data_IF_021503960459
#
_entry.id   IF_021503960459
#
_cell.length_a   1.000
_cell.length_b   1.000
_cell.length_c   1.000
_cell.angle_alpha   90.00
_cell.angle_beta   90.00
_cell.angle_gamma   90.00
#
_symmetry.space_group_name_H-M   'P 1'
#
loop_
_entity.id
_entity.type
_entity.pdbx_description
1 polymer ?
#
# COMPACT_ATOMS: atom_id res chain seq x y z
N UNK A 1 49.93 27.64 -52.52
CA UNK A 1 48.54 27.54 -52.58
C UNK A 1 47.84 27.40 -51.57
N UNK A 2 47.03 27.57 -51.08
CA UNK A 2 46.54 27.50 -49.76
C UNK A 2 44.96 27.74 -49.88
N UNK A 3 44.71 26.56 -49.50
CA UNK A 3 43.02 26.79 -49.75
C UNK A 3 42.26 27.22 -48.18
N UNK A 4 41.32 28.25 -48.39
CA UNK A 4 40.54 28.82 -47.02
C UNK A 4 39.65 27.51 -46.18
N UNK A 5 39.51 27.41 -45.52
CA UNK A 5 38.45 26.53 -44.94
C UNK A 5 37.19 27.42 -44.49
N UNK A 6 36.04 26.10 -45.38
CA UNK A 6 34.81 26.92 -44.91
C UNK A 6 34.46 26.48 -43.31
N UNK A 7 33.81 27.94 -42.35
CA UNK A 7 33.20 27.59 -41.18
C UNK A 7 31.83 27.40 -41.23
N UNK A 8 31.36 26.23 -40.89
CA UNK A 8 30.19 25.55 -40.77
C UNK A 8 29.77 26.38 -39.91
N UNK A 9 28.68 27.37 -39.61
CA UNK A 9 27.78 27.63 -38.83
C UNK A 9 27.06 26.53 -38.40
N UNK A 10 26.69 26.36 -37.16
CA UNK A 10 25.47 25.59 -36.63
C UNK A 10 25.11 25.99 -36.08
N UNK A 11 23.79 26.48 -36.96
CA UNK A 11 22.34 26.75 -36.18
C UNK A 11 21.70 26.29 -35.33
N UNK A 12 21.45 26.45 -33.86
CA UNK A 12 20.97 25.86 -32.65
C UNK A 12 19.91 26.74 -32.82
N UNK A 13 18.62 25.74 -33.31
CA UNK A 13 17.05 25.68 -33.51
C UNK A 13 17.11 25.04 -31.88
N UNK A 14 16.13 25.70 -31.22
CA UNK A 14 15.77 25.39 -29.64
C UNK A 14 14.55 24.93 -30.00
N UNK A 15 14.37 23.75 -29.79
CA UNK A 15 13.38 22.93 -29.51
C UNK A 15 12.44 23.14 -28.25
N UNK A 16 11.59 24.47 -28.57
CA UNK A 16 10.85 24.28 -27.80
C UNK A 16 9.72 23.10 -26.78
N UNK A 17 10.31 23.22 -25.37
CA UNK A 17 9.64 21.62 -25.09
C UNK A 17 8.47 22.15 -24.48
N UNK A 18 7.60 21.63 -25.03
CA UNK A 18 6.01 22.19 -24.84
C UNK A 18 5.55 21.43 -23.80
N UNK A 19 5.42 21.44 -22.73
CA UNK A 19 4.95 20.76 -21.53
C UNK A 19 3.37 20.43 -22.44
N UNK A 20 3.35 19.14 -22.10
CA UNK A 20 1.94 18.76 -22.42
C UNK A 20 1.05 18.46 -20.99
N UNK A 21 0.61 19.08 -20.71
CA UNK A 21 -0.03 19.01 -19.53
C UNK A 21 -1.29 18.13 -19.67
N UNK A 22 -1.13 16.78 -19.69
CA UNK A 22 -2.24 15.86 -19.58
C UNK A 22 -3.39 16.51 -18.81
N UNK A 23 -4.46 17.26 -19.12
CA UNK A 23 -5.44 17.56 -18.18
C UNK A 23 -6.03 16.28 -17.92
N UNK A 24 -5.45 16.07 -16.53
CA UNK A 24 -6.05 14.67 -16.09
C UNK A 24 -7.80 15.12 -15.81
N UNK A 25 -8.66 13.93 -16.44
CA UNK A 25 -10.03 14.53 -16.78
C UNK A 25 -10.31 13.90 -15.27
N UNK A 26 -10.77 14.31 -14.72
CA UNK A 26 -11.35 14.17 -13.10
C UNK A 26 -12.57 13.01 -13.73
N UNK A 27 -12.46 11.91 -12.84
CA UNK A 27 -13.50 10.72 -13.01
C UNK A 27 -14.93 11.11 -12.17
N UNK A 28 -15.71 10.74 -12.55
CA UNK A 28 -16.81 11.12 -12.21
C UNK A 28 -17.44 10.31 -10.85
N UNK A 29 -16.74 9.85 -10.31
CA UNK A 29 -17.09 9.28 -9.50
C UNK A 29 -17.19 9.23 -8.15
N UNK A 30 -18.33 9.44 -7.22
CA UNK A 30 -18.66 10.47 -6.24
C UNK A 30 -17.87 9.18 -5.19
N UNK A 31 -17.65 10.16 -3.85
CA UNK A 31 -16.97 9.58 -3.02
C UNK A 31 -17.97 8.62 -1.94
N UNK A 32 -17.90 7.65 -1.36
CA UNK A 32 -18.62 7.43 -0.20
C UNK A 32 -18.33 7.86 1.34
N UNK A 33 -18.45 9.24 1.21
CA UNK A 33 -17.76 9.92 2.23
C UNK A 33 -18.73 9.14 3.52
N UNK A 34 -19.95 9.35 3.61
CA UNK A 34 -20.70 8.56 4.89
C UNK A 34 -20.22 7.31 4.94
N UNK A 35 -19.85 6.26 3.93
CA UNK A 35 -19.15 5.03 4.92
C UNK A 35 -17.20 5.55 5.22
N UNK A 36 -16.88 6.10 4.50
CA UNK A 36 -15.92 6.26 5.00
C UNK A 36 -15.31 6.96 6.37
N UNK A 37 -16.76 7.70 6.62
CA UNK A 37 -16.87 8.19 8.25
C UNK A 37 -16.75 7.56 9.08
N UNK A 38 -17.81 6.23 8.85
CA UNK A 38 -18.31 5.51 9.57
C UNK A 38 -17.00 4.41 9.86
N UNK A 39 -16.24 3.96 8.75
CA UNK A 39 -14.78 3.20 8.80
C UNK A 39 -14.05 4.23 9.93
N UNK A 40 -13.91 5.31 9.66
CA UNK A 40 -12.68 6.01 10.48
C UNK A 40 -13.18 6.37 11.96
N UNK A 41 -14.80 6.10 12.55
CA UNK A 41 -15.08 6.14 13.72
C UNK A 41 -15.03 4.90 14.32
N UNK A 42 -14.71 3.42 13.32
CA UNK A 42 -14.44 2.52 13.64
C UNK A 42 -13.32 2.28 14.35
N UNK A 43 -12.11 2.71 13.59
CA UNK A 43 -10.64 2.59 13.78
C UNK A 43 -10.34 3.53 15.36
N UNK A 44 -10.93 4.87 15.21
CA UNK A 44 -10.67 5.71 16.32
C UNK A 44 -11.46 4.87 17.35
N UNK A 45 -12.54 3.55 17.44
CA UNK A 45 -12.45 2.98 18.67
C UNK A 45 -12.14 1.81 18.69
N UNK A 46 -10.75 1.65 17.56
CA UNK A 46 -10.25 0.17 17.93
C UNK A 46 -8.87 0.79 18.53
N UNK A 47 -8.58 2.15 18.91
CA UNK A 47 -7.68 2.74 19.33
C UNK A 47 -6.58 2.10 20.81
N UNK A 48 -6.05 1.64 20.79
CA UNK A 48 -5.87 0.61 21.80
C UNK A 48 -5.13 1.28 23.26
N UNK A 49 -5.03 1.12 24.48
CA UNK A 49 -4.67 1.60 25.44
C UNK A 49 -3.12 2.16 25.38
N UNK A 50 -2.35 1.55 24.67
CA UNK A 50 -0.90 1.79 24.29
C UNK A 50 -1.02 3.07 23.05
N UNK A 51 -2.09 3.33 22.31
CA UNK A 51 -2.11 3.92 21.53
C UNK A 51 -2.04 3.01 20.06
N UNK A 52 -2.28 2.12 19.82
CA UNK A 52 -2.12 1.27 19.01
C UNK A 52 -3.28 0.91 18.22
N UNK A 53 -3.04 1.01 16.91
CA UNK A 53 -4.60 -0.47 16.07
C UNK A 53 -4.05 -1.76 16.12
N UNK A 54 -4.79 -2.87 16.23
CA UNK A 54 -4.74 -4.28 16.20
C UNK A 54 -3.25 -4.26 16.84
N UNK A 55 -2.47 -4.01 17.72
CA UNK A 55 -1.11 -4.01 18.07
C UNK A 55 -0.23 -4.05 16.95
N UNK A 56 -0.31 -3.15 15.71
CA UNK A 56 0.49 -3.25 14.33
C UNK A 56 1.04 -1.61 14.51
N UNK A 57 2.23 -1.40 14.49
CA UNK A 57 3.07 -0.35 13.39
C UNK A 57 2.56 -0.05 12.12
N UNK A 58 2.80 -0.93 11.35
CA UNK A 58 1.63 -1.14 10.25
C UNK A 58 0.16 -0.42 9.79
N UNK A 59 -0.51 -1.27 10.39
CA UNK A 59 -2.02 -0.63 10.89
C UNK A 59 -2.13 0.83 11.27
N UNK A 60 -1.33 0.79 12.71
CA UNK A 60 -1.66 1.69 13.07
C UNK A 60 -0.94 3.24 12.18
N UNK A 61 -0.32 3.19 11.22
CA UNK A 61 0.54 4.16 10.25
C UNK A 61 -1.24 4.08 9.09
N UNK A 62 -1.03 3.05 8.89
CA UNK A 62 -1.98 2.91 7.82
C UNK A 62 -3.41 3.78 8.49
N UNK A 63 -4.25 3.73 9.42
CA UNK A 63 -4.71 4.38 9.89
C UNK A 63 -4.35 5.69 10.33
N UNK A 64 -3.31 6.52 10.78
CA UNK A 64 -3.18 7.53 10.57
C UNK A 64 -3.03 8.31 9.12
N UNK A 65 -3.15 7.71 8.01
CA UNK A 65 -2.69 8.03 6.46
C UNK A 65 -4.48 8.27 6.42
N UNK A 66 -5.10 7.23 6.79
CA UNK A 66 -6.53 6.95 6.24
C UNK A 66 -7.13 8.08 6.95
N UNK A 67 -7.36 8.42 8.42
CA UNK A 67 -7.94 9.78 8.91
C UNK A 67 -7.23 11.08 8.43
N UNK A 68 -6.12 11.19 7.66
CA UNK A 68 -5.53 12.14 7.08
C UNK A 68 -6.39 12.54 5.87
N UNK A 69 -6.27 11.18 5.09
CA UNK A 69 -6.60 11.10 3.13
C UNK A 69 -8.40 11.47 3.62
N UNK A 70 -9.26 10.87 5.00
CA UNK A 70 -10.90 11.36 5.27
C UNK A 70 -10.60 12.94 5.52
N UNK A 71 -9.81 13.78 5.75
CA UNK A 71 -10.21 15.07 5.90
C UNK A 71 -10.15 15.27 7.83
N UNK A 72 -9.36 14.33 8.35
CA UNK A 72 -9.82 14.55 9.70
C UNK A 72 -8.07 14.86 10.20
N UNK A 73 -8.11 15.20 11.51
CA UNK A 73 -6.71 15.73 12.34
C UNK A 73 -6.45 14.28 13.01
N UNK A 74 -5.14 13.58 12.80
CA UNK A 74 -4.94 12.09 13.02
C UNK A 74 -3.80 12.54 14.92
N UNK A 75 -3.57 13.66 14.80
CA UNK A 75 -3.17 13.72 16.40
C UNK A 75 -4.30 13.57 17.05
N UNK A 76 -5.87 13.53 16.63
CA UNK A 76 -6.81 13.57 17.96
C UNK A 76 -7.15 11.92 17.70
N UNK A 77 -6.24 11.08 17.13
CA UNK A 77 -6.22 9.64 17.55
C UNK A 77 -5.85 9.59 19.20
N UNK A 78 -6.66 8.82 19.68
CA UNK A 78 -6.13 8.43 20.92
C UNK A 78 -6.95 7.36 21.81
N UNK A 79 -6.34 6.40 22.34
CA UNK A 79 -6.93 5.51 23.28
C UNK A 79 -7.94 5.88 24.32
N UNK A 80 -8.28 5.48 25.08
CA UNK A 80 -8.96 5.23 26.63
C UNK A 80 -7.92 6.02 27.59
N UNK A 81 -6.82 5.63 27.48
CA UNK A 81 -5.46 6.01 28.04
C UNK A 81 -5.43 7.78 27.97
N UNK A 82 -5.67 8.06 26.79
CA UNK A 82 -5.19 9.23 26.58
C UNK A 82 -3.68 8.99 25.88
N UNK A 83 -3.45 8.21 25.49
CA UNK A 83 -2.13 7.68 24.67
C UNK A 83 -2.92 8.03 23.05
N UNK A 84 -1.85 8.71 22.47
CA UNK A 84 -2.26 9.14 20.97
C UNK A 84 -1.49 7.75 20.14
N UNK A 85 -1.92 8.14 19.06
CA UNK A 85 -1.28 7.09 17.99
C UNK A 85 0.40 7.35 17.15
N UNK A 86 0.45 9.12 17.92
CA UNK A 86 1.51 9.64 17.29
C UNK A 86 2.97 8.83 18.39
N UNK A 87 2.27 8.12 19.93
CA UNK A 87 3.36 7.77 21.14
C UNK A 87 3.29 6.65 20.80
N UNK A 88 2.82 5.90 20.34
CA UNK A 88 2.87 4.40 19.69
C UNK A 88 4.00 4.18 19.05
N UNK A 89 3.72 5.10 17.34
CA UNK A 89 5.04 5.11 16.39
C UNK A 89 5.66 5.60 16.59
N UNK A 90 6.11 6.61 17.71
CA UNK A 90 7.54 7.30 17.87
C UNK A 90 8.42 5.99 18.87
N UNK A 91 7.17 5.51 19.63
CA UNK A 91 8.28 4.78 20.40
C UNK A 91 8.36 2.79 20.26
N UNK A 92 7.98 2.78 18.89
CA UNK A 92 8.41 1.59 17.70
C UNK A 92 8.95 1.70 16.80
N UNK A 93 9.92 2.91 16.68
CA UNK A 93 10.69 2.89 15.58
C UNK A 93 11.70 2.08 15.31
N UNK A 94 12.69 1.32 16.70
CA UNK A 94 13.41 0.13 17.16
C UNK A 94 12.60 -0.95 15.85
N UNK A 95 11.56 -1.41 15.52
CA UNK A 95 11.13 -2.10 15.07
C UNK A 95 10.49 -1.90 13.68
N UNK A 96 11.55 -1.09 13.14
CA UNK A 96 11.54 -0.42 11.46
C UNK A 96 12.88 -1.45 11.10
N UNK A 97 12.67 -2.27 10.52
CA UNK A 97 13.68 -3.21 9.71
C UNK A 97 13.95 -3.12 8.37
N UNK A 98 12.72 -2.81 7.58
CA UNK A 98 12.53 -3.38 6.17
C UNK A 98 12.07 -1.76 5.69
N UNK A 99 12.70 -1.89 4.40
CA UNK A 99 12.49 -0.49 3.41
C UNK A 99 10.91 -0.12 3.50
N UNK A 100 9.78 -1.35 3.39
CA UNK A 100 8.43 -0.98 3.18
C UNK A 100 7.95 0.04 4.69
N UNK A 101 8.88 -0.85 5.89
CA UNK A 101 8.31 -0.13 6.84
C UNK A 101 8.98 1.37 7.53
N UNK A 102 10.11 1.41 6.62
CA UNK A 102 10.76 3.04 6.78
C UNK A 102 9.63 3.96 5.72
N UNK A 103 9.20 3.62 4.99
CA UNK A 103 8.76 4.36 3.57
C UNK A 103 7.46 4.43 4.40
N UNK A 104 6.81 3.60 4.99
CA UNK A 104 5.07 3.36 5.76
C UNK A 104 5.23 4.89 6.83
N UNK A 105 6.21 4.72 7.42
CA UNK A 105 6.48 5.82 8.65
C UNK A 105 6.61 6.92 7.51
N UNK A 106 7.65 7.28 6.83
CA UNK A 106 7.31 8.11 6.41
C UNK A 106 6.16 8.85 5.65
N UNK A 107 5.51 8.12 4.81
CA UNK A 107 3.91 8.15 4.64
C UNK A 107 3.20 8.45 5.85
N UNK A 108 3.18 7.74 6.87
CA UNK A 108 2.07 8.60 8.00
C UNK A 108 2.57 9.93 8.98
N UNK A 109 3.73 10.10 8.69
CA UNK A 109 4.57 11.45 8.86
C UNK A 109 3.98 12.44 8.22
N UNK A 110 4.44 12.28 6.77
CA UNK A 110 3.48 13.29 5.91
C UNK A 110 2.28 13.39 5.70
N UNK A 111 1.16 12.36 5.90
CA UNK A 111 -0.01 12.78 6.30
C UNK A 111 -0.38 13.56 7.22
N UNK A 112 0.13 12.75 8.23
CA UNK A 112 0.31 14.21 9.92
C UNK A 112 0.96 15.04 9.47
N UNK A 113 0.92 15.97 8.55
CA UNK A 113 1.38 17.00 8.31
C UNK A 113 2.84 17.34 8.46
N UNK A 114 3.29 16.38 8.76
CA UNK A 114 4.98 16.55 8.88
C UNK A 114 5.15 17.08 10.16
N UNK A 115 4.40 16.06 11.49
CA UNK A 115 3.97 16.56 12.79
C UNK A 115 5.17 16.00 13.68
N UNK A 116 6.17 16.84 14.84
CA UNK A 116 7.48 16.34 15.13
C UNK A 116 6.95 15.43 16.18
N UNK A 117 6.04 14.98 16.44
CA UNK A 117 5.54 14.00 17.59
C UNK A 117 5.85 12.47 16.94
N UNK A 118 5.66 12.54 15.49
CA UNK A 118 6.09 11.20 14.52
C UNK A 118 7.49 11.40 13.64
N UNK A 119 8.34 12.38 14.29
CA UNK A 119 9.49 12.94 13.08
C UNK A 119 10.22 11.89 12.57
N UNK A 120 9.88 11.61 10.79
CA UNK A 120 10.19 10.14 10.02
C UNK A 120 11.35 11.07 9.12
N UNK A 121 12.66 12.72 9.47
CA UNK A 121 13.03 12.50 8.72
C UNK A 121 14.58 11.90 8.28
N UNK A 122 14.80 10.91 9.82
CA UNK A 122 15.90 10.28 9.53
C UNK A 122 15.27 9.57 9.09
N UNK A 123 13.87 8.31 8.70
CA UNK A 123 13.77 7.41 8.35
C UNK A 123 13.87 7.28 6.83
N UNK A 124 13.47 8.95 6.42
CA UNK A 124 13.70 9.76 5.24
C UNK A 124 15.16 9.56 4.31
N UNK A 125 15.51 9.89 5.47
CA UNK A 125 17.67 9.80 4.84
C UNK A 125 18.06 8.30 5.04
N UNK A 126 17.56 7.67 5.75
CA UNK A 126 18.09 6.55 6.18
C UNK A 126 17.96 5.48 4.73
N UNK A 127 16.06 5.79 4.35
CA UNK A 127 15.44 5.52 3.22
C UNK A 127 16.66 5.84 1.62
N UNK A 128 16.67 6.44 1.99
CA UNK A 128 17.81 6.99 0.42
C UNK A 128 19.05 6.99 0.85
N UNK A 129 19.68 6.60 2.19
CA UNK A 129 20.83 5.89 1.88
C UNK A 129 21.51 4.83 1.55
N UNK A 130 22.56 4.62 1.06
CA UNK A 130 23.16 3.45 0.53
C UNK A 130 22.66 2.24 1.88
N UNK A 131 22.95 1.27 1.20
CA UNK A 131 22.77 0.00 1.81
C UNK A 131 24.34 -0.53 2.56
N UNK A 132 25.10 0.03 1.87
CA UNK A 132 26.49 -0.64 2.44
C UNK A 132 27.01 0.18 3.78
N UNK A 133 26.14 1.25 3.52
CA UNK A 133 26.20 2.17 5.11
C UNK A 133 25.40 1.94 5.91
N UNK A 134 24.25 1.07 5.82
CA UNK A 134 23.17 0.72 7.16
C UNK A 134 21.71 1.66 6.74
N UNK A 135 22.19 2.42 5.53
CA UNK A 135 20.62 2.79 4.52
C UNK A 135 19.91 1.30 3.47
N UNK A 136 18.98 1.46 2.86
CA UNK A 136 18.11 0.87 2.32
C UNK A 136 18.63 0.90 1.00
N UNK A 137 18.92 1.63 0.08
CA UNK A 137 19.31 2.06 -1.31
C UNK A 137 20.21 1.25 -1.94
N UNK A 138 19.89 0.76 -2.98
CA UNK A 138 21.13 -0.32 -3.86
C UNK A 138 21.37 1.10 -4.98
N UNK A 139 22.75 0.46 -5.75
CA UNK A 139 23.31 1.41 -6.68
C UNK A 139 22.05 1.33 -7.66
N UNK A 140 21.28 0.26 -8.00
CA UNK A 140 20.71 -0.18 -8.75
C UNK A 140 19.02 0.87 -9.21
N UNK A 141 18.91 1.22 -8.03
CA UNK A 141 17.79 1.63 -7.52
C UNK A 141 16.65 1.05 -6.53
N UNK A 142 17.08 -0.07 -5.92
CA UNK A 142 16.31 -0.66 -5.30
C UNK A 142 16.38 -0.40 -4.24
N UNK A 143 15.28 -0.54 -3.77
CA UNK A 143 15.08 -0.67 -1.72
C UNK A 143 15.34 -1.89 -1.23
N UNK A 144 16.60 -1.97 -0.76
CA UNK A 144 16.32 -3.33 0.48
C UNK A 144 16.20 -3.41 1.69
N UNK A 145 16.17 -4.39 2.58
CA UNK A 145 15.32 -4.72 3.05
C UNK A 145 16.83 -4.59 4.49
N UNK A 146 17.23 -4.09 5.63
CA UNK A 146 17.97 -3.88 6.33
C UNK A 146 19.01 -5.41 6.69
N UNK A 147 18.75 -6.69 6.66
CA UNK A 147 18.75 -8.05 7.09
C UNK A 147 18.95 -8.51 5.18
N UNK A 148 20.22 -8.47 4.58
CA UNK A 148 19.95 -8.66 2.75
C UNK A 148 20.09 -10.40 3.08
N UNK A 149 19.50 -11.51 4.44
CA UNK A 149 19.70 -12.80 4.33
C UNK A 149 18.10 -13.34 4.26
N UNK A 150 17.42 -12.58 4.03
CA UNK A 150 15.45 -13.03 4.17
C UNK A 150 15.31 -12.51 3.10
N UNK A 151 15.32 -11.41 2.94
CA UNK A 151 14.75 -11.11 1.38
C UNK A 151 14.74 -9.38 1.13
N UNK A 152 15.53 -9.51 -0.04
CA UNK A 152 16.31 -8.60 -0.51
C UNK A 152 15.48 -7.33 -1.05
N UNK A 153 15.12 -7.49 -1.99
CA UNK A 153 13.83 -6.41 -2.51
C UNK A 153 12.94 -6.92 -3.16
N UNK A 154 12.02 -6.17 -2.78
CA UNK A 154 10.17 -7.03 -3.12
C UNK A 154 9.62 -5.57 -3.51
N UNK A 155 8.54 -5.63 -4.98
CA UNK A 155 7.87 -4.61 -5.47
C UNK A 155 7.14 -3.91 -4.59
N UNK A 156 6.22 -4.50 -3.51
CA UNK A 156 5.72 -3.92 -2.31
C UNK A 156 6.45 -2.92 -1.75
N UNK A 157 7.62 -3.00 -1.34
CA UNK A 157 8.40 -2.43 -0.37
C UNK A 157 8.99 -1.20 -1.19
N UNK A 158 9.30 -1.73 -2.37
CA UNK A 158 9.59 -0.35 -3.80
C UNK A 158 8.86 0.83 -3.91
N UNK A 159 7.86 0.11 -4.20
CA UNK A 159 6.25 1.06 -4.45
C UNK A 159 6.17 1.58 -3.02
N UNK A 160 6.08 1.30 -1.93
CA UNK A 160 6.22 2.13 -0.98
C UNK A 160 7.12 3.09 -0.58
N UNK A 161 8.63 3.15 -1.26
CA UNK A 161 9.36 3.41 -0.76
C UNK A 161 9.53 4.93 -2.06
N UNK A 162 9.26 4.86 -2.98
CA UNK A 162 9.05 5.74 -4.13
C UNK A 162 7.44 6.84 -4.31
N UNK A 163 6.66 5.90 -3.18
CA UNK A 163 5.63 6.80 -2.92
C UNK A 163 6.22 7.96 -1.98
N UNK A 164 6.45 7.32 -0.66
CA UNK A 164 6.76 7.80 0.58
C UNK A 164 8.40 9.55 0.23
N UNK A 165 9.01 9.11 -0.66
CA UNK A 165 9.96 9.75 -1.69
C UNK A 165 8.79 11.09 -2.42
N UNK A 166 8.15 10.73 -3.15
CA UNK A 166 7.23 11.66 -3.76
C UNK A 166 6.47 11.97 -2.92
N UNK A 167 5.53 11.87 -1.38
CA UNK A 167 4.53 12.32 -1.18
C UNK A 167 5.85 13.31 0.19
N UNK A 168 7.00 13.14 0.73
CA UNK A 168 7.62 14.35 1.35
C UNK A 168 8.07 15.27 0.60
N UNK A 169 7.99 14.87 -0.67
CA UNK A 169 8.94 15.94 -1.51
C UNK A 169 10.14 15.60 -2.02
N UNK A 170 10.67 14.74 -1.56
CA UNK A 170 12.19 14.11 -1.80
C UNK A 170 12.05 13.53 -3.66
N UNK A 171 13.63 14.05 -4.01
CA UNK A 171 13.75 13.32 -5.48
C UNK A 171 13.80 11.87 -5.52
N UNK A 172 13.48 11.40 -6.43
CA UNK A 172 13.39 10.31 -6.77
C UNK A 172 14.92 9.66 -6.61
N UNK A 173 15.69 8.76 -5.82
CA UNK A 173 16.88 7.89 -6.83
C UNK A 173 16.77 7.65 -8.27
N UNK A 174 17.96 7.39 -9.15
CA UNK A 174 18.22 6.98 -10.36
C UNK A 174 17.74 5.63 -10.12
N UNK A 175 17.15 4.97 -11.14
CA UNK A 175 16.56 3.73 -11.36
C UNK A 175 15.04 3.25 -10.85
N UNK A 176 15.24 3.78 -9.59
CA UNK A 176 13.68 3.54 -8.83
C UNK A 176 12.62 2.98 -9.50
N UNK A 177 12.31 3.98 -10.36
CA UNK A 177 10.87 3.77 -11.44
C UNK A 177 11.30 2.72 -12.42
N UNK A 178 12.41 2.72 -12.88
CA UNK A 178 13.16 1.67 -13.80
C UNK A 178 13.05 0.37 -13.52
N UNK A 179 13.83 0.16 -11.87
CA UNK A 179 13.75 -1.27 -10.92
C UNK A 179 12.03 -1.56 -11.25
N UNK A 180 11.33 -0.88 -10.83
CA UNK A 180 9.73 -1.31 -10.64
C UNK A 180 9.14 -1.85 -12.38
N UNK A 181 9.64 -0.84 -13.27
CA UNK A 181 9.48 -1.29 -14.65
C UNK A 181 9.98 -2.45 -15.20
N UNK A 182 10.57 -2.79 -14.74
CA UNK A 182 11.93 -4.31 -15.27
C UNK A 182 10.93 -5.23 -14.38
N UNK A 183 9.92 -5.34 -13.26
CA UNK A 183 9.25 -6.27 -12.62
C UNK A 183 8.14 -6.36 -13.27
N UNK A 184 7.55 -6.01 -13.92
CA UNK A 184 6.02 -6.37 -15.06
C UNK A 184 6.92 -7.53 -15.85
N UNK A 185 5.36 -8.51 -15.51
CA UNK A 185 5.18 -9.81 -15.92
C UNK A 185 5.16 -9.94 -17.47
N UNK A 186 5.14 -11.23 -18.40
CA UNK A 186 4.99 -10.70 -19.33
C UNK A 186 3.24 -10.88 -19.57
N UNK A 187 2.36 -11.21 -18.41
CA UNK A 187 1.15 -11.53 -18.50
C UNK A 187 0.34 -9.62 -18.38
N UNK A 188 1.40 -8.58 -18.02
CA UNK A 188 1.07 -7.77 -17.58
C UNK A 188 0.79 -7.05 -16.12
N UNK A 189 0.61 -7.87 -15.43
CA UNK A 189 0.65 -7.54 -13.97
C UNK A 189 2.00 -7.81 -13.11
N UNK A 190 1.78 -7.34 -11.55
CA UNK A 190 3.19 -7.56 -11.65
C UNK A 190 3.38 -8.64 -10.13
N UNK A 191 4.23 -9.52 -9.81
CA UNK A 191 3.97 -9.77 -8.49
C UNK A 191 5.26 -9.79 -7.75
N UNK A 192 5.34 -9.84 -6.26
CA UNK A 192 6.11 -9.98 -5.08
C UNK A 192 7.80 -9.87 -5.60
N UNK A 193 7.93 -10.99 -5.73
CA UNK A 193 9.18 -11.32 -5.86
C UNK A 193 10.07 -10.80 -7.38
N UNK A 194 11.41 -10.72 -6.79
CA UNK A 194 12.16 -10.52 -7.91
C UNK A 194 13.19 -11.52 -7.63
N UNK A 195 14.17 -12.09 -8.95
CA UNK A 195 15.34 -12.82 -8.96
C UNK A 195 16.31 -11.59 -9.44
N UNK A 196 17.57 -11.51 -8.18
CA UNK A 196 18.68 -10.91 -8.39
C UNK A 196 18.09 -9.46 -8.85
N UNK A 197 18.18 -9.20 -7.09
CA UNK A 197 17.81 -7.26 -7.13
C UNK A 197 18.77 -6.67 -6.96
N UNK A 198 19.65 -6.78 -7.22
CA UNK A 198 21.13 -6.49 -7.45
C UNK A 198 21.36 -6.30 -8.90
N UNK A 199 21.06 -7.19 -9.79
CA UNK A 199 21.03 -6.75 -11.57
C UNK A 199 20.36 -5.81 -12.03
N UNK A 200 21.25 -5.07 -12.70
CA UNK A 200 20.45 -3.88 -13.30
C UNK A 200 20.44 -3.94 -14.95
N UNK A 201 19.07 -4.26 -15.63
CA UNK A 201 18.03 -3.88 -14.64
C UNK A 201 17.71 -5.41 -14.27
N UNK A 202 17.28 -5.23 -13.48
CA UNK A 202 16.58 -6.81 -12.41
C UNK A 202 16.23 -7.89 -13.41
N UNK A 203 16.46 -8.98 -12.93
CA UNK A 203 16.25 -9.92 -13.64
C UNK A 203 15.13 -10.98 -12.91
N UNK A 204 13.99 -11.48 -13.33
CA UNK A 204 13.26 -12.19 -13.37
C UNK A 204 13.39 -13.46 -12.36
N UNK A 205 12.68 -13.84 -11.15
CA UNK A 205 12.84 -15.03 -11.20
C UNK A 205 11.86 -15.83 -11.98
N UNK A 206 12.10 -17.10 -12.10
CA UNK A 206 11.27 -18.37 -13.12
C UNK A 206 10.05 -17.71 -12.37
N UNK A 207 9.56 -16.93 -11.62
CA UNK A 207 7.79 -17.00 -11.25
C UNK A 207 7.54 -16.08 -12.08
N UNK A 208 6.09 -16.72 -13.09
CA UNK A 208 5.41 -15.73 -13.68
C UNK A 208 4.08 -15.32 -13.04
N UNK A 209 3.71 -15.82 -12.07
CA UNK A 209 3.03 -15.30 -11.10
C UNK A 209 2.42 -13.52 -11.01
N UNK A 210 1.74 -12.98 -11.18
CA UNK A 210 1.45 -11.66 -10.58
C UNK A 210 -0.09 -11.69 -10.00
N UNK A 211 -0.11 -10.80 -8.54
CA UNK A 211 -1.04 -10.66 -8.09
C UNK A 211 -1.48 -9.46 -8.12
N UNK A 212 -3.11 -9.04 -7.59
CA UNK A 212 -3.32 -7.94 -8.16
C UNK A 212 -3.32 -6.44 -6.64
N UNK A 213 -2.65 -7.08 -5.85
CA UNK A 213 -1.97 -6.14 -4.80
C UNK A 213 -0.97 -5.31 -4.97
N UNK A 214 0.38 -6.05 -5.69
CA UNK A 214 1.29 -5.89 -6.24
C UNK A 214 1.26 -5.26 -7.13
N UNK A 215 0.37 -5.66 -8.46
CA UNK A 215 -0.35 -4.76 -9.39
C UNK A 215 -0.31 -3.40 -8.99
N UNK A 216 -1.36 -3.49 -7.98
CA UNK A 216 -2.07 -2.20 -7.56
C UNK A 216 -1.33 -1.16 -7.02
N UNK A 217 -0.54 -1.73 -6.05
CA UNK A 217 0.73 -0.60 -5.38
C UNK A 217 1.87 -0.31 -6.39
N UNK A 218 1.72 -1.10 -7.62
CA UNK A 218 3.14 -0.36 -8.15
C UNK A 218 2.52 0.57 -8.88
N UNK A 219 1.01 0.49 -9.54
CA UNK A 219 0.55 1.66 -10.31
C UNK A 219 -0.10 2.46 -9.76
N UNK A 220 0.00 2.30 -8.21
CA UNK A 220 -0.04 3.81 -7.78
C UNK A 220 1.50 4.47 -7.40
N UNK A 221 2.80 3.83 -7.35
CA UNK A 221 3.90 4.30 -7.32
C UNK A 221 4.16 5.15 -8.74
N UNK A 222 3.94 4.12 -9.84
CA UNK A 222 4.57 5.00 -11.25
C UNK A 222 3.31 6.16 -11.53
N UNK A 223 2.20 6.14 -10.99
CA UNK A 223 1.33 6.93 -11.71
C UNK A 223 1.59 8.09 -10.75
N UNK A 224 2.26 7.86 -9.63
CA UNK A 224 2.58 8.99 -8.90
C UNK A 224 4.05 9.85 -9.43
N UNK A 225 4.63 8.87 -9.98
CA UNK A 225 5.96 9.28 -10.17
C UNK A 225 5.71 10.00 -12.03
N UNK A 226 4.63 9.80 -12.25
CA UNK A 226 4.53 10.22 -13.70
C UNK A 226 4.98 9.55 -14.78
N UNK A 227 5.17 8.12 -14.53
CA UNK A 227 5.79 7.08 -15.36
C UNK A 227 4.26 6.74 -15.97
N UNK A 228 3.85 6.96 -17.14
CA UNK A 228 2.36 6.73 -17.68
C UNK A 228 2.47 4.74 -18.24
N UNK A 229 2.87 3.98 -17.57
CA UNK A 229 2.87 2.62 -17.78
C UNK A 229 0.94 2.29 -17.32
N UNK A 230 0.48 2.95 -17.18
CA UNK A 230 -0.52 2.10 -17.32
C UNK A 230 -1.19 1.55 -19.51
N UNK A 231 -0.21 0.99 -19.54
CA UNK A 231 0.05 0.30 -20.06
C UNK A 231 -1.47 -0.57 -20.38
N UNK A 232 -1.56 -0.72 -21.61
CA UNK A 232 -3.31 -1.78 -22.00
C UNK A 232 -2.72 -3.43 -21.73
N UNK A 233 -1.60 -3.91 -21.13
CA UNK A 233 -1.22 -4.46 -20.98
C UNK A 233 -1.71 -4.92 -19.16
N UNK A 234 -1.33 -3.74 -18.45
CA UNK A 234 -1.66 -3.53 -17.06
C UNK A 234 -3.39 -3.65 -16.56
N UNK A 235 -4.18 -3.09 -17.41
CA UNK A 235 -5.54 -2.97 -17.25
C UNK A 235 -6.35 -3.74 -17.86
N UNK A 236 -5.38 -5.15 -18.80
CA UNK A 236 -6.06 -6.28 -19.35
C UNK A 236 -5.88 -7.32 -18.20
N UNK A 237 -4.52 -7.37 -17.57
CA UNK A 237 -4.24 -8.17 -16.58
C UNK A 237 -5.42 -7.56 -15.65
N UNK A 238 -5.57 -6.66 -15.03
CA UNK A 238 -6.52 -6.20 -13.69
C UNK A 238 -7.72 -6.63 -14.18
N UNK A 239 -8.28 -6.18 -15.58
CA UNK A 239 -9.21 -7.02 -15.90
C UNK A 239 -10.04 -8.27 -15.94
N UNK A 240 -8.67 -9.00 -16.41
CA UNK A 240 -8.75 -10.91 -16.47
C UNK A 240 -8.47 -11.33 -15.45
N UNK A 241 -8.34 -10.32 -13.97
CA UNK A 241 -8.38 -10.70 -12.16
C UNK A 241 -9.50 -10.34 -11.73
N UNK A 242 -9.84 -9.43 -12.52
CA UNK A 242 -11.59 -9.32 -11.71
C UNK A 242 -12.14 -10.44 -11.75
N UNK A 243 -12.89 -10.67 -10.67
CA UNK A 243 -14.06 -12.03 -10.10
C UNK A 243 -15.15 -11.36 -10.92
N UNK A 244 -15.94 -12.37 -10.77
CA UNK A 244 -17.54 -12.23 -11.02
C UNK A 244 -18.61 -11.14 -10.24
N UNK A 245 -18.09 -11.38 -9.25
CA UNK A 245 -18.09 -10.51 -7.99
C UNK A 245 -18.32 -8.72 -7.95
N UNK A 246 -17.68 -8.46 -9.44
CA UNK A 246 -17.09 -7.07 -9.32
C UNK A 246 -15.54 -6.68 -8.82
N UNK A 247 -15.10 -7.40 -7.83
CA UNK A 247 -14.63 -7.61 -7.23
C UNK A 247 -13.03 -7.73 -7.26
N UNK A 248 -11.62 -8.20 -6.47
CA UNK A 248 -10.35 -8.52 -6.52
C UNK A 248 -10.19 -8.98 -5.40
N UNK A 249 -9.03 -10.77 -5.60
CA UNK A 249 -8.53 -11.07 -4.99
C UNK A 249 -7.07 -11.01 -4.73
N UNK A 250 -6.40 -11.34 -3.54
CA UNK A 250 -5.04 -11.39 -3.67
C UNK A 250 -4.82 -13.00 -4.69
N UNK A 251 -4.01 -12.34 -5.78
CA UNK A 251 -3.63 -13.58 -6.84
C UNK A 251 -5.26 -13.44 -7.38
N UNK A 252 -5.23 -14.62 -8.22
CA UNK A 252 -6.22 -14.85 -9.59
C UNK A 252 -7.07 -16.19 -8.56
N UNK A 253 -6.98 -16.60 -7.69
CA UNK A 253 -7.34 -17.67 -7.29
C UNK A 253 -7.87 -17.53 -5.70
N UNK A 254 -9.33 -17.41 -5.62
CA UNK A 254 -10.26 -17.07 -3.97
C UNK A 254 -11.19 -16.64 -4.54
N UNK A 255 -11.99 -15.92 -3.46
CA UNK A 255 -13.11 -14.60 -3.38
C UNK A 255 -12.43 -13.08 -3.25
N UNK A 256 -13.21 -12.90 -3.83
CA UNK A 256 -12.67 -11.20 -3.43
C UNK A 256 -12.48 -10.77 -2.16
N UNK A 257 -11.95 -10.17 -1.60
CA UNK A 257 -11.38 -9.37 -0.40
C UNK A 257 -11.61 -7.99 -0.42
N UNK A 258 -11.75 -7.11 0.70
CA UNK A 258 -11.81 -5.94 0.83
C UNK A 258 -10.69 -4.74 0.47
N UNK A 259 -9.27 -5.61 0.87
CA UNK A 259 -8.05 -5.24 0.62
C UNK A 259 -7.65 -5.31 -0.53
N UNK A 260 -7.69 -6.20 -1.69
CA UNK A 260 -7.78 -6.40 -3.13
C UNK A 260 -8.37 -5.71 -3.02
N UNK A 261 -9.61 -4.73 -3.12
CA UNK A 261 -10.64 -4.11 -3.40
C UNK A 261 -9.88 -2.93 -3.76
N UNK A 262 -9.54 -2.62 -2.45
CA UNK A 262 -9.31 -0.97 -1.36
C UNK A 262 -7.70 -0.66 -2.89
N UNK A 263 -6.78 -1.52 -2.61
CA UNK A 263 -5.70 -0.99 -3.51
C UNK A 263 -5.84 -1.55 -5.28
N UNK A 264 -6.29 -1.85 -5.28
CA UNK A 264 -6.72 -2.01 -6.97
C UNK A 264 -7.71 -1.13 -7.06
N UNK A 265 -8.56 -0.06 -6.54
CA UNK A 265 -9.49 0.77 -6.30
C UNK A 265 -8.62 2.13 -6.41
N UNK A 266 -7.70 2.29 -5.16
CA UNK A 266 -6.61 3.34 -5.62
C UNK A 266 -5.69 3.19 -6.35
N UNK A 267 -5.26 2.12 -7.22
CA UNK A 267 -4.65 1.72 -8.36
C UNK A 267 -5.29 2.81 -9.45
N UNK A 268 -6.57 2.27 -9.58
CA UNK A 268 -7.31 2.64 -10.65
C UNK A 268 -7.13 4.33 -10.91
N UNK A 269 -7.65 4.69 -9.28
CA UNK A 269 -7.50 5.79 -8.75
C UNK A 269 -6.53 7.20 -9.59
N UNK A 270 -5.09 6.35 -9.11
CA UNK A 270 -3.69 6.84 -9.41
C UNK A 270 -3.26 7.31 -10.34
N UNK A 271 -3.92 6.05 -11.73
CA UNK A 271 -4.29 6.49 -13.20
C UNK A 271 -5.08 7.10 -14.20
N UNK A 272 -6.16 7.75 -13.26
CA UNK A 272 -6.83 8.83 -13.74
C UNK A 272 -8.06 7.66 -14.15
N UNK A 273 -8.32 6.39 -13.82
CA UNK A 273 -9.29 5.85 -14.33
C UNK A 273 -10.88 5.78 -13.06
N UNK A 274 -11.93 5.71 -13.30
CA UNK A 274 -12.93 5.66 -12.92
C UNK A 274 -13.17 3.96 -12.61
N UNK A 275 -13.18 3.57 -11.01
CA UNK A 275 -13.23 2.34 -10.72
C UNK A 275 -14.77 1.84 -10.59
N UNK A 276 -15.47 2.69 -10.95
CA UNK A 276 -16.68 2.39 -10.77
C UNK A 276 -17.63 2.46 -12.21
N UNK A 277 -16.68 2.71 -13.33
CA UNK A 277 -17.24 3.42 -14.63
C UNK A 277 -16.92 1.42 -15.35
N UNK A 278 -18.31 1.50 -16.24
CA UNK A 278 -18.08 0.29 -17.49
C UNK A 278 -17.26 -0.50 -17.30
N UNK A 279 -15.78 -0.40 -18.00
CA UNK A 279 -14.92 -1.19 -17.96
C UNK A 279 -14.71 -2.25 -16.90
N UNK A 280 -14.74 -1.68 -15.79
CA UNK A 280 -14.84 -1.96 -14.33
C UNK A 280 -15.79 -3.09 -13.55
N UNK A 281 -16.86 -3.26 -14.36
CA UNK A 281 -17.59 -4.02 -14.21
C UNK A 281 -18.02 -5.34 -14.18
N UNK A 282 -17.87 -6.13 -13.25
CA UNK A 282 -18.54 -7.98 -13.27
C UNK A 282 -19.90 -7.93 -12.55
N UNK A 283 -20.87 -8.55 -13.55
CA UNK A 283 -22.35 -8.81 -12.40
C UNK A 283 -23.11 -8.31 -12.25
N UNK A 284 -22.80 -7.32 -12.33
CA UNK A 284 -23.25 -5.46 -12.23
C UNK A 284 -23.09 -5.08 -11.17
N UNK A 285 -21.63 -5.60 -10.08
CA UNK A 285 -20.85 -4.38 -9.38
C UNK A 285 -19.53 -4.44 -9.97
N UNK A 286 -18.85 -3.53 -9.20
CA UNK A 286 -17.77 -2.66 -9.30
C UNK A 286 -16.72 -3.10 -8.40
N UNK A 287 -15.45 -2.82 -8.03
CA UNK A 287 -14.36 -2.68 -7.07
C UNK A 287 -15.15 -2.25 -6.06
N UNK A 288 -15.47 -0.69 -5.70
CA UNK A 288 -16.04 0.07 -4.93
C UNK A 288 -17.43 -1.05 -4.48
N UNK A 289 -18.32 -0.98 -5.08
CA UNK A 289 -19.46 -1.69 -4.54
C UNK A 289 -19.11 -3.22 -3.98
N UNK A 290 -18.64 -3.90 -4.39
CA UNK A 290 -18.05 -5.16 -3.73
C UNK A 290 -17.34 -5.15 -2.63
N UNK A 291 -16.59 -3.72 -2.16
CA UNK A 291 -15.37 -3.71 -1.45
C UNK A 291 -16.53 -3.44 -0.17
N UNK A 292 -17.55 -2.57 -0.52
CA UNK A 292 -18.67 -2.13 0.04
C UNK A 292 -19.88 -3.27 1.16
N UNK A 293 -19.51 -4.41 -0.11
CA UNK A 293 -20.32 -5.74 0.95
C UNK A 293 -19.83 -6.16 1.92
N UNK A 294 -18.64 -6.00 2.02
CA UNK A 294 -17.74 -6.58 3.07
C UNK A 294 -17.92 -5.86 4.32
N UNK A 295 -18.80 -4.79 4.58
CA UNK A 295 -18.97 -3.67 5.88
C UNK A 295 -19.78 -4.41 7.14
N UNK A 296 -19.26 -4.25 7.94
CA UNK A 296 -20.12 -5.10 9.24
C UNK A 296 -21.88 -4.87 8.95
N UNK A 297 -22.71 -5.80 8.45
CA UNK A 297 -24.11 -5.40 8.41
C UNK A 297 -24.86 -5.39 9.99
N UNK A 298 -24.08 -5.30 11.12
CA UNK A 298 -24.30 -4.66 12.01
C UNK A 298 -24.34 -2.83 12.54
N UNK A 299 -23.52 -2.17 11.53
CA UNK A 299 -23.41 -0.94 11.31
C UNK A 299 -22.31 -0.76 12.38
N UNK A 300 -21.57 -1.46 12.81
CA UNK A 300 -20.04 -1.13 13.78
C UNK A 300 -19.45 0.31 12.90
N UNK A 301 -19.31 -0.05 11.28
CA UNK A 301 -18.25 0.71 10.34
C UNK A 301 -16.90 0.19 9.72
N UNK A 302 -17.01 -0.75 10.53
CA UNK A 302 -15.81 -1.78 10.23
C UNK A 302 -16.32 -2.90 9.13
N UNK A 303 -15.21 -3.25 8.83
CA UNK A 303 -15.04 -4.19 7.60
C UNK A 303 -14.37 -5.61 7.85
N UNK A 304 -14.96 -6.86 7.26
CA UNK A 304 -15.13 -8.13 7.64
C UNK A 304 -14.01 -8.57 6.63
N UNK A 305 -12.57 -9.29 6.92
CA UNK A 305 -12.18 -10.33 5.52
C UNK A 305 -12.75 -11.47 5.61
N UNK A 306 -13.54 -11.84 4.66
CA UNK A 306 -13.41 -13.70 4.31
C UNK A 306 -12.41 -14.26 5.10
N UNK A 307 -13.85 -14.96 5.66
CA UNK A 307 -12.98 -15.57 6.63
C UNK A 307 -13.28 -15.61 8.18
N UNK A 308 -13.23 -14.14 8.57
CA UNK A 308 -13.57 -13.43 9.77
C UNK A 308 -14.91 -13.73 10.49
N UNK A 309 -14.98 -13.63 11.48
CA UNK A 309 -16.54 -13.59 12.28
C UNK A 309 -16.97 -12.11 12.80
N UNK A 310 -15.76 -11.05 12.44
CA UNK A 310 -16.65 -9.71 13.12
C UNK A 310 -15.64 -8.59 12.08
N UNK A 311 -15.41 -7.38 12.12
CA UNK A 311 -14.86 -6.48 11.92
C UNK A 311 -13.33 -6.34 12.80
N UNK A 312 -12.55 -6.02 11.47
CA UNK A 312 -10.73 -5.61 12.43
C UNK A 312 -10.21 -4.72 12.38
N UNK A 313 -9.54 -4.47 12.95
CA UNK A 313 -8.86 -2.46 12.22
C UNK A 313 -7.87 -3.25 11.41
N UNK A 314 -7.33 -4.30 10.80
CA UNK A 314 -6.01 -4.32 10.08
C UNK A 314 -6.83 -4.53 8.59
N UNK A 315 -8.13 -4.73 8.32
CA UNK A 315 -8.73 -4.49 7.01
C UNK A 315 -9.48 -3.35 7.18
N UNK A 316 -9.87 -2.52 7.71
CA UNK A 316 -10.82 -1.59 8.16
C UNK A 316 -9.80 -0.66 7.83
N UNK A 317 -8.33 -0.67 8.40
CA UNK A 317 -7.45 0.77 8.07
C UNK A 317 -6.90 1.25 6.37
N UNK A 318 -7.31 -0.22 5.59
CA UNK A 318 -6.74 -0.29 3.61
C UNK A 318 -8.24 0.64 3.51
N UNK A 319 -9.92 0.80 4.18
CA UNK A 319 -10.76 0.85 3.43
C UNK A 319 -11.26 2.48 2.64
N UNK A 320 -10.51 3.20 4.49
CA UNK A 320 -11.45 4.57 4.24
C UNK A 320 -10.69 5.42 2.69
N UNK A 321 -9.21 5.43 2.89
CA UNK A 321 -8.69 5.50 1.41
C UNK A 321 -9.25 5.14 0.22
N UNK A 322 -9.39 4.21 -0.17
CA UNK A 322 -10.57 3.58 -1.43
C UNK A 322 -11.71 4.52 -1.46
N UNK A 323 -12.32 4.08 -0.21
CA UNK A 323 -13.81 5.06 -0.25
C UNK A 323 -13.74 6.53 -0.13
N UNK A 324 -12.49 7.52 -0.10
CA UNK A 324 -12.67 8.57 -0.23
C UNK A 324 -11.81 8.99 -1.95
N UNK A 325 -11.72 7.71 -2.96
CA UNK A 325 -11.15 7.62 -4.08
C UNK A 325 -9.70 8.57 -4.26
N UNK A 326 -8.78 8.46 -2.61
CA UNK A 326 -7.56 8.67 -2.74
C UNK A 326 -6.31 7.39 -2.95
N UNK A 327 -5.76 7.51 -3.96
CA UNK A 327 -4.24 6.70 -4.04
C UNK A 327 -3.15 6.61 -2.57
N UNK A 328 -2.88 5.32 -2.28
CA UNK A 328 -2.29 5.85 -1.30
C UNK A 328 -0.61 6.31 -1.10
N UNK A 329 -0.34 6.88 -0.41
CA UNK A 329 0.66 8.16 -0.26
C UNK A 329 0.38 9.49 -0.93
N UNK A 330 -1.24 9.55 -1.65
CA UNK A 330 -1.82 10.44 -2.07
C UNK A 330 -1.65 11.85 -1.20
N UNK A 331 -1.56 11.61 0.39
CA UNK A 331 -1.53 11.93 1.75
C UNK A 331 -1.26 13.26 1.21
N UNK A 332 -1.93 14.17 1.17
CA UNK A 332 -2.13 15.80 1.43
C UNK A 332 -1.73 15.95 3.06
N UNK A 333 -0.91 16.52 2.98
CA UNK A 333 -0.49 17.35 4.57
C UNK A 333 -1.86 17.47 5.38
N UNK A 334 -2.64 17.41 6.13
CA UNK A 334 -3.61 17.30 6.96
C UNK A 334 -3.56 18.76 7.00
N UNK A 335 -4.77 19.22 6.47
CA UNK A 335 -5.37 20.86 6.45
C UNK A 335 -5.06 21.54 7.74
N UNK A 336 -4.32 22.51 8.16
CA UNK A 336 -4.22 23.39 8.93
C UNK A 336 -5.61 23.98 9.32
N UNK A 337 -5.66 22.95 10.62
CA UNK A 337 -7.47 23.38 11.31
C UNK A 337 -8.27 22.26 11.07
N UNK A 338 -7.94 21.13 10.46
CA UNK A 338 -8.79 20.24 10.46
C UNK A 338 -9.45 19.90 11.56
N UNK A 339 -10.70 19.36 10.98
CA UNK A 339 -11.28 18.88 12.41
C UNK A 339 -11.50 17.77 12.96
N UNK A 340 -11.11 17.32 14.34
CA UNK A 340 -11.65 15.69 15.37
C UNK A 340 -12.44 15.02 14.42
N UNK A 341 -11.69 13.57 14.66
CA UNK A 341 -12.79 13.20 14.60
C UNK A 341 -13.89 13.04 15.36
N UNK A 342 -15.21 13.26 14.93
CA UNK A 342 -16.42 13.38 16.23
C UNK A 342 -16.42 11.54 16.29
N UNK A 343 -15.85 11.34 17.93
CA UNK A 343 -17.05 9.98 18.03
C UNK A 343 -18.39 10.40 18.24
N UNK A 344 -18.99 9.74 17.46
CA UNK A 344 -20.58 9.27 18.01
C UNK A 344 -20.31 8.65 19.02
N UNK A 345 -20.81 8.99 20.81
CA UNK A 345 -20.83 8.06 21.16
C UNK A 345 -22.56 7.73 21.14
N UNK A 346 -22.37 6.23 20.99
CA UNK A 346 -23.75 6.08 20.53
C UNK A 346 -24.86 6.12 21.70
N UNK A 347 -25.69 6.78 21.73
CA UNK A 347 -27.18 7.16 22.64
C UNK A 347 -27.30 5.52 23.48
N UNK A 348 -27.18 5.30 24.39
CA UNK A 348 -27.60 4.24 25.13
C UNK A 348 -28.90 4.07 24.31
N UNK A 349 -29.10 3.09 23.49
CA UNK A 349 -30.93 2.56 23.27
C UNK A 349 -30.30 0.73 23.69
N UNK A 350 -31.01 1.12 24.83
CA UNK A 350 -31.33 -0.88 25.21
C UNK A 350 -30.10 -1.56 25.35
N UNK A 351 -29.79 -1.67 26.81
CA UNK A 351 -29.14 -2.73 27.48
C UNK A 351 -29.68 -4.06 27.09
N UNK A 352 -29.10 -4.94 25.83
CA UNK A 352 -28.78 -6.30 25.79
C UNK A 352 -28.09 -6.61 26.72
N UNK A 353 -28.56 -7.16 27.98
CA UNK A 353 -27.40 -7.90 28.47
C UNK A 353 -27.74 -9.69 28.18
N UNK A 354 -26.39 -9.70 27.30
CA UNK A 354 -25.82 -10.94 26.68
C UNK A 354 -24.69 -11.43 27.90
N UNK A 355 -24.83 -11.95 28.81
CA UNK A 355 -23.56 -12.94 29.33
C UNK A 355 -23.53 -14.00 28.37
N UNK A 356 -22.21 -13.79 27.79
CA UNK A 356 -21.56 -15.11 27.27
C UNK A 356 -20.43 -15.27 27.82
N UNK A 357 -20.56 -16.25 28.33
CA UNK A 357 -18.97 -16.88 28.98
C UNK A 357 -18.88 -17.85 27.75
N UNK A 358 -17.69 -17.58 27.04
CA UNK A 358 -17.00 -18.26 26.14
C UNK A 358 -15.92 -19.28 26.95
N UNK A 359 -15.02 -20.45 26.08
CA UNK A 359 -14.62 -20.43 26.53
C UNK A 359 -13.67 -19.85 26.46
N UNK A 360 -12.34 -20.15 27.70
CA UNK A 360 -11.29 -19.60 27.31
C UNK A 360 -9.91 -19.90 26.87
N UNK A 361 -9.14 -19.75 25.96
CA UNK A 361 -8.51 -20.62 25.22
C UNK A 361 -6.70 -20.02 26.02
N UNK A 362 -6.29 -21.54 26.13
CA UNK A 362 -5.53 -20.65 26.71
C UNK A 362 -3.94 -20.39 26.31
N UNK A 363 -3.76 -19.22 26.68
CA UNK A 363 -2.15 -18.25 25.89
C UNK A 363 -1.00 -18.93 25.84
N UNK A 364 -0.55 -19.48 24.52
CA UNK A 364 0.88 -20.02 24.30
C UNK A 364 1.23 -18.67 24.28
N UNK A 365 2.11 -17.91 25.08
CA UNK A 365 3.03 -16.83 24.82
C UNK A 365 4.43 -17.68 24.12
N UNK A 366 4.84 -17.21 23.04
CA UNK A 366 6.29 -16.62 23.24
C UNK A 366 6.23 -15.85 21.72
N UNK A 367 7.07 -14.52 22.36
CA UNK A 367 6.80 -13.16 21.31
C UNK A 367 8.18 -13.77 20.11
N UNK A 368 7.60 -13.28 19.05
CA UNK A 368 8.38 -12.94 17.93
C UNK A 368 7.95 -11.14 18.07
N UNK A 369 8.79 -10.38 18.43
CA UNK A 369 8.29 -9.00 18.07
C UNK A 369 9.52 -8.96 16.68
N UNK A 370 8.74 -8.82 15.69
CA UNK A 370 9.14 -8.49 14.18
C UNK A 370 8.50 -7.21 13.58
N UNK A 371 8.50 -5.96 14.41
CA UNK A 371 7.69 -5.03 13.43
C UNK A 371 8.05 -5.02 12.13
N UNK A 372 6.73 -4.97 11.29
CA UNK A 372 7.15 -4.88 9.75
C UNK A 372 5.83 -6.21 9.27
N UNK A 373 5.17 -6.63 9.70
CA UNK A 373 4.63 -7.99 8.76
C UNK A 373 2.96 -7.56 9.59
N UNK A 374 2.12 -7.41 8.28
CA UNK A 374 1.11 -8.29 8.31
C UNK A 374 1.01 -8.96 6.74
N UNK A 375 1.42 -8.18 5.52
CA UNK A 375 1.16 -8.17 4.41
C UNK A 375 2.35 -9.22 3.73
N UNK A 376 3.15 -9.71 4.48
CA UNK A 376 4.18 -10.50 4.41
C UNK A 376 3.96 -11.76 4.64
N UNK A 377 3.48 -11.72 6.18
CA UNK A 377 3.18 -13.13 6.56
C UNK A 377 1.53 -14.05 5.67
N UNK A 378 0.96 -13.29 5.27
CA UNK A 378 0.09 -13.65 4.46
C UNK A 378 0.62 -14.67 2.93
N UNK A 379 1.59 -14.05 2.92
CA UNK A 379 2.08 -14.54 1.43
C UNK A 379 2.85 -15.66 1.88
N UNK A 380 3.62 -15.55 2.82
CA UNK A 380 4.62 -16.86 3.62
C UNK A 380 3.84 -18.07 3.59
N UNK A 381 2.56 -18.02 4.24
CA UNK A 381 2.04 -19.04 4.43
C UNK A 381 1.46 -19.84 3.34
N UNK A 382 1.22 -19.25 2.15
CA UNK A 382 0.43 -19.80 1.32
C UNK A 382 1.18 -20.12 -0.04
N UNK A 383 2.54 -19.09 -0.20
CA UNK A 383 4.12 -19.53 -0.72
C UNK A 383 4.71 -21.02 -0.16
N UNK A 384 5.04 -21.52 1.08
CA UNK A 384 5.74 -22.70 1.72
C UNK A 384 5.02 -24.06 1.04
N UNK A 385 3.50 -23.72 0.39
CA UNK A 385 2.68 -25.11 0.06
C UNK A 385 3.01 -25.48 -1.47
N UNK A 386 3.33 -24.69 -2.25
CA UNK A 386 3.97 -25.23 -3.34
C UNK A 386 5.21 -25.71 -3.82
N UNK A 387 6.23 -25.59 -2.77
CA UNK A 387 7.47 -25.74 -2.78
C UNK A 387 8.00 -27.01 -2.56
N UNK A 388 6.88 -27.74 -1.83
CA UNK A 388 7.18 -29.29 -1.68
C UNK A 388 7.01 -29.89 -2.16
N UNK A 389 6.18 -29.87 -3.02
CA UNK A 389 5.71 -30.77 -4.17
C UNK A 389 6.63 -31.28 -5.69
N UNK A 390 7.47 -30.02 -5.77
CA UNK A 390 8.81 -30.59 -6.85
C UNK A 390 9.50 -31.13 -6.55
N UNK A 391 10.21 -31.08 -5.06
CA UNK A 391 11.33 -32.29 -4.64
C UNK A 391 10.75 -33.01 -4.46
N UNK A 392 10.20 -34.02 -5.07
CA UNK A 392 9.51 -35.67 -4.70
C UNK A 392 9.67 -36.02 -6.19
N UNK A 393 9.83 -35.85 -7.10
CA UNK A 393 9.86 -36.24 -8.08
C UNK A 393 11.20 -37.12 -9.21
N UNK A 394 12.13 -36.32 -8.83
CA UNK A 394 13.57 -36.85 -8.98
C UNK A 394 14.35 -37.33 -8.61
N UNK A 395 13.84 -38.99 -8.12
CA UNK A 395 15.09 -39.69 -7.47
C UNK A 395 14.07 -41.11 -8.04
N UNK A 396 14.03 -41.65 -8.71
CA UNK A 396 13.89 -42.86 -9.16
C UNK A 396 13.66 -43.36 -10.63
N UNK A 397 14.98 -44.20 -10.91
CA UNK A 397 15.83 -44.22 -12.59
C UNK A 397 16.45 -44.25 -12.62
N UNK A 398 17.74 -45.17 -12.45
CA UNK A 398 19.06 -45.01 -13.52
C UNK A 398 19.11 -46.77 -13.00
N UNK A 399 19.52 -48.00 -14.08
CA UNK A 399 19.86 -49.00 -13.49
C UNK A 399 20.58 -49.23 -12.60
#
# INVERSE_FOLDING_TARGET
>A
MRRPCAAVGATLTALGMTALFVATTAFAATPATSRANAALRYLYGQVGRNGSIASSVGTTEDTVISVADGGYDPATLKGASGTSTYHYLSGHTSTITTAGGAAKYVLAWVAAGKAAAIDASAWLTKLNAPASGGGFLQPNGAFHNANPTVETANVFSQSLAVLADLASGHSLPAHATGWLRCAQRPGGGFGYAISDAAATPPVFCGDTSSDTNDTGIVMQALGKAGVVTATPAVKAYLHSAQQADGGFSFGTIGSSDPDSDAIVIQALVAIGADPTAAPWRKGGANPLTNMEAFADPHGSGGYIFPGNTGPDGFTTAAIPQALVLKPYGAATAVAAGASPLAIHTPSPTGAVSAASTGPTVPSAGSGVDGGGLPWGLLLLALGGACIGATLRRSRSSVP
#
